data_IF_750682084991
#
_entry.id   IF_750682084991
#
_cell.length_a   1.000
_cell.length_b   1.000
_cell.length_c   1.000
_cell.angle_alpha   90.00
_cell.angle_beta   90.00
_cell.angle_gamma   90.00
#
_symmetry.space_group_name_H-M   'P 1'
#
loop_
_entity.id
_entity.type
_entity.pdbx_description
1 polymer ?
#
# COMPACT_ATOMS: atom_id res chain seq x y z
N UNK A 1 -9.56 7.15 17.81
CA UNK A 1 -9.32 7.63 16.60
C UNK A 1 -9.51 6.52 14.92
N UNK A 2 -10.25 6.90 13.81
CA UNK A 2 -10.37 6.13 12.61
C UNK A 2 -9.30 6.09 11.39
N UNK A 3 -8.60 5.57 11.05
CA UNK A 3 -7.49 5.49 10.33
C UNK A 3 -7.61 4.63 9.25
N UNK A 4 -7.17 5.91 7.66
CA UNK A 4 -7.30 4.59 6.29
C UNK A 4 -6.17 4.69 5.76
N UNK A 5 -5.57 3.10 5.25
CA UNK A 5 -4.52 3.35 4.09
C UNK A 5 -5.49 2.87 2.89
N UNK A 6 -4.76 3.49 1.75
CA UNK A 6 -5.72 3.50 0.10
C UNK A 6 -4.31 3.08 -0.48
N UNK A 7 -4.55 1.80 -0.97
CA UNK A 7 -2.83 0.99 -1.41
C UNK A 7 -3.34 0.85 -3.09
N UNK A 8 -2.83 0.64 -3.56
CA UNK A 8 -2.77 0.79 -5.31
C UNK A 8 -3.39 -0.97 -5.75
N UNK A 9 -2.33 -2.03 -5.17
CA UNK A 9 -2.50 -3.16 -5.46
C UNK A 9 -3.01 -4.33 -4.63
N UNK A 10 -3.17 -5.63 -4.31
CA UNK A 10 -3.18 -6.99 -3.49
C UNK A 10 -1.83 -7.01 -2.99
N UNK A 11 -0.61 -6.63 -3.62
CA UNK A 11 0.74 -7.33 -3.27
C UNK A 11 0.46 -5.69 -1.97
N UNK A 12 0.40 -4.74 -1.52
CA UNK A 12 0.34 -4.21 -1.56
C UNK A 12 -0.62 -4.21 0.00
N UNK A 13 -1.58 -4.47 0.20
CA UNK A 13 -2.81 -4.49 0.86
C UNK A 13 -2.03 -5.68 1.74
N UNK A 14 -2.13 -6.99 1.27
CA UNK A 14 -1.46 -7.67 2.13
C UNK A 14 -0.41 -8.05 2.44
N UNK A 15 0.94 -7.01 2.01
CA UNK A 15 1.71 -6.87 2.83
C UNK A 15 2.24 -5.66 4.10
N UNK A 16 0.93 -4.45 3.89
CA UNK A 16 0.57 -4.18 4.79
C UNK A 16 0.05 -4.29 5.92
N UNK A 17 -1.03 -4.99 6.00
CA UNK A 17 -1.69 -6.41 7.05
C UNK A 17 -0.81 -6.95 7.50
N UNK A 18 0.50 -7.62 6.91
CA UNK A 18 1.23 -8.06 7.60
C UNK A 18 2.31 -7.05 8.36
N UNK A 19 2.43 -6.32 7.42
CA UNK A 19 3.61 -4.98 8.27
C UNK A 19 3.04 -4.05 9.57
N UNK A 20 1.77 -4.16 9.60
CA UNK A 20 0.81 -3.30 10.35
C UNK A 20 0.39 -4.24 12.00
N UNK A 21 0.53 -5.22 11.72
CA UNK A 21 0.24 -6.12 12.95
C UNK A 21 1.95 -6.41 13.24
N UNK A 22 2.45 -6.76 12.72
CA UNK A 22 3.79 -7.03 13.61
C UNK A 22 4.88 -5.94 13.72
N UNK A 23 4.72 -4.67 13.32
CA UNK A 23 5.55 -3.64 13.38
C UNK A 23 4.78 -2.98 14.71
N UNK A 24 3.55 -2.44 14.11
CA UNK A 24 2.52 -1.15 14.86
C UNK A 24 1.70 -1.64 15.82
N UNK A 25 1.54 -3.62 16.07
CA UNK A 25 1.00 -3.98 16.79
C UNK A 25 -0.54 -4.00 17.07
N UNK A 26 -0.97 -3.60 15.10
CA UNK A 26 -2.49 -3.79 15.23
C UNK A 26 -3.25 -5.64 15.21
N UNK A 27 -4.45 -5.65 15.26
CA UNK A 27 -4.92 -7.01 15.53
C UNK A 27 -6.27 -7.11 14.61
N UNK A 28 -5.97 -8.19 13.97
CA UNK A 28 -7.50 -8.38 13.12
C UNK A 28 -9.43 -7.64 13.96
N UNK A 29 -9.78 -7.00 13.50
CA UNK A 29 -11.03 -6.62 13.68
C UNK A 29 -11.82 -7.82 13.38
N UNK A 30 -12.88 -8.23 14.80
CA UNK A 30 -14.03 -9.33 14.77
C UNK A 30 -14.89 -9.11 13.77
N UNK A 31 -15.21 -7.56 13.66
CA UNK A 31 -16.09 -7.21 12.96
C UNK A 31 -15.81 -7.18 11.18
N UNK A 32 -16.98 -7.28 10.49
CA UNK A 32 -17.08 -7.95 8.84
C UNK A 32 -16.75 -6.23 8.86
N UNK A 33 -15.96 -5.91 7.47
CA UNK A 33 -15.60 -4.52 6.94
C UNK A 33 -17.39 -4.38 6.56
N UNK A 34 -17.32 -2.61 6.79
CA UNK A 34 -18.33 -2.56 6.10
C UNK A 34 -18.22 -2.30 4.56
N UNK A 35 -18.51 -2.93 3.59
CA UNK A 35 -18.89 -3.10 2.47
C UNK A 35 -19.30 -2.11 1.59
N UNK A 36 -20.18 -1.36 1.68
CA UNK A 36 -21.25 -0.23 1.52
C UNK A 36 -20.04 0.79 1.16
N UNK A 37 -19.09 1.47 1.62
CA UNK A 37 -18.32 2.30 1.31
C UNK A 37 -17.28 1.96 0.15
N UNK A 38 -17.34 1.09 -0.29
CA UNK A 38 -16.26 0.35 -1.47
C UNK A 38 -16.60 0.17 -2.75
N UNK A 39 -18.42 -0.33 -2.72
CA UNK A 39 -19.18 -1.42 -3.56
C UNK A 39 -18.93 -0.15 -5.40
N UNK A 40 -18.37 0.86 -5.19
CA UNK A 40 -18.21 1.72 -6.81
C UNK A 40 -17.46 1.18 -7.55
N UNK A 41 -15.97 0.57 -6.69
CA UNK A 41 -14.95 0.23 -7.34
C UNK A 41 -14.54 -1.53 -7.55
N UNK A 42 -15.06 -1.91 -9.11
CA UNK A 42 -14.54 -3.11 -9.23
C UNK A 42 -12.94 -3.92 -8.43
N UNK A 43 -13.13 -5.44 -7.87
CA UNK A 43 -11.91 -5.92 -7.29
C UNK A 43 -11.19 -5.02 -6.00
N UNK A 44 -11.56 -4.12 -5.72
CA UNK A 44 -11.16 -3.69 -4.42
C UNK A 44 -11.54 -4.85 -3.08
N UNK A 45 -10.71 -4.41 -2.42
CA UNK A 45 -11.06 -5.26 -1.35
C UNK A 45 -10.85 -4.31 0.05
N UNK A 46 -11.21 -4.36 1.17
CA UNK A 46 -11.16 -3.91 2.37
C UNK A 46 -10.43 -4.53 3.64
N UNK A 47 -10.38 -4.33 4.54
CA UNK A 47 -10.06 -5.35 6.05
C UNK A 47 -10.03 -4.20 6.99
N UNK A 48 -10.47 -4.57 7.87
CA UNK A 48 -10.38 -3.65 9.55
C UNK A 48 -9.38 -4.00 10.72
N UNK A 49 -9.22 -3.26 11.29
CA UNK A 49 -7.67 -3.48 12.33
C UNK A 49 -8.24 -2.87 13.23
N UNK A 50 -7.56 -3.22 14.86
CA UNK A 50 -8.31 -2.25 16.31
C UNK A 50 -6.89 -2.64 16.67
N UNK A 51 -6.48 -1.65 17.28
CA UNK A 51 -5.42 -1.10 18.42
C UNK A 51 -6.05 -0.21 19.91
N UNK A 52 -6.39 -1.17 20.86
CA UNK A 52 -7.15 -0.58 21.88
C UNK A 52 -8.22 0.41 21.51
N UNK A 53 -8.37 1.63 20.94
CA UNK A 53 -9.63 2.40 20.70
C UNK A 53 -9.77 2.82 19.31
N UNK A 54 -8.66 2.49 19.15
CA UNK A 54 -8.54 3.16 17.66
C UNK A 54 -8.79 1.57 16.64
N UNK A 55 -8.75 2.25 14.87
CA UNK A 55 -9.70 1.50 14.04
C UNK A 55 -8.55 2.05 13.00
N UNK A 56 -8.36 1.33 12.41
CA UNK A 56 -7.35 1.57 11.15
C UNK A 56 -8.28 0.19 10.08
N UNK A 57 -8.70 0.89 8.77
CA UNK A 57 -8.92 0.26 7.58
C UNK A 57 -7.97 0.34 6.46
N UNK A 58 -7.15 -0.87 6.34
CA UNK A 58 -6.80 -1.38 4.89
C UNK A 58 -7.49 -1.42 3.34
N UNK A 59 -7.42 -0.81 2.21
CA UNK A 59 -8.13 -1.15 0.89
C UNK A 59 -7.01 -0.86 0.20
N UNK A 60 -7.28 -2.03 -1.16
CA UNK A 60 -7.03 -1.96 -2.09
C UNK A 60 -7.96 -1.52 -3.25
N UNK A 61 -7.42 -0.66 -4.11
CA UNK A 61 -8.14 -0.01 -5.00
C UNK A 61 -8.57 -1.17 -6.34
N UNK A 62 -7.61 -1.86 -6.56
CA UNK A 62 -7.17 -3.04 -8.00
C UNK A 62 -6.93 -2.17 -9.07
N UNK A 63 -6.15 -0.93 -8.58
CA UNK A 63 -5.11 -0.04 -9.72
C UNK A 63 -4.89 1.32 -9.64
N UNK A 64 -3.71 2.15 -9.73
CA UNK A 64 -3.99 3.58 -9.40
C UNK A 64 -5.20 4.28 -9.69
N UNK A 65 -5.35 3.90 -11.18
CA UNK A 65 -6.44 4.96 -11.25
C UNK A 65 -7.64 4.80 -10.45
N UNK A 66 -7.54 4.11 -9.77
CA UNK A 66 -8.92 3.86 -8.71
C UNK A 66 -8.85 4.73 -7.27
N UNK A 67 -7.62 5.26 -7.36
CA UNK A 67 -7.48 5.70 -6.01
C UNK A 67 -7.54 7.13 -5.66
N UNK A 68 -7.93 8.03 -6.75
CA UNK A 68 -8.67 9.07 -6.69
C UNK A 68 -10.46 9.02 -5.87
N UNK A 69 -11.22 7.96 -6.98
CA UNK A 69 -12.21 7.42 -6.55
C UNK A 69 -12.62 6.99 -5.37
N UNK A 70 -11.63 6.10 -5.33
CA UNK A 70 -11.57 6.15 -3.19
C UNK A 70 -11.47 6.77 -2.46
N UNK A 71 -10.39 7.38 -2.82
CA UNK A 71 -10.39 9.04 -2.14
C UNK A 71 -11.02 9.72 -1.81
N UNK A 72 -12.11 10.22 -3.02
CA UNK A 72 -13.15 11.38 -2.85
C UNK A 72 -14.16 10.32 -1.78
N UNK A 73 -14.21 9.01 -2.37
CA UNK A 73 -15.46 8.63 -1.53
C UNK A 73 -15.15 8.72 0.13
N UNK A 74 -13.85 8.40 0.37
CA UNK A 74 -13.30 8.76 2.09
C UNK A 74 -13.70 10.52 2.82
N UNK A 75 -12.95 10.96 1.32
CA UNK A 75 -14.22 12.55 1.93
C UNK A 75 -15.24 12.45 1.69
N UNK A 76 -16.10 12.22 0.79
CA UNK A 76 -17.31 12.10 1.14
C UNK A 76 -17.63 11.52 2.21
N UNK A 77 -17.92 10.33 2.48
CA UNK A 77 -17.79 9.88 3.97
C UNK A 77 -17.49 10.75 5.43
N UNK A 78 -16.65 11.15 4.86
CA UNK A 78 -16.04 12.10 6.11
C UNK A 78 -17.08 13.52 6.51
N UNK A 79 -17.54 14.02 5.16
CA UNK A 79 -18.14 15.40 5.17
C UNK A 79 -19.47 14.71 5.81
N UNK A 80 -20.31 13.26 5.54
CA UNK A 80 -21.70 13.20 6.08
C UNK A 80 -21.16 12.84 7.19
N UNK A 81 -20.59 12.38 7.71
CA UNK A 81 -20.44 11.89 9.16
C UNK A 81 -20.50 13.54 10.31
N UNK A 82 -21.23 13.21 11.51
CA UNK A 82 -21.41 14.31 12.31
C UNK A 82 -20.77 14.50 13.35
N UNK A 83 -19.96 13.01 13.85
CA UNK A 83 -19.37 12.79 14.57
C UNK A 83 -17.54 12.71 14.58
N UNK A 84 -17.31 13.66 15.06
CA UNK A 84 -15.44 13.58 14.92
C UNK A 84 -14.95 12.10 15.07
N UNK A 85 -14.96 11.43 16.07
CA UNK A 85 -14.69 10.08 15.88
C UNK A 85 -15.34 9.03 14.98
N UNK A 86 -15.73 9.52 14.12
CA UNK A 86 -16.52 8.61 13.26
C UNK A 86 -16.17 8.92 11.74
N UNK A 87 -15.11 9.91 11.67
CA UNK A 87 -14.50 10.75 10.27
C UNK A 87 -13.32 10.28 10.79
N UNK A 88 -12.56 9.52 9.53
CA UNK A 88 -11.23 9.08 9.11
C UNK A 88 -9.97 10.47 9.47
N UNK A 89 -9.66 10.52 10.43
CA UNK A 89 -8.76 11.70 10.74
C UNK A 89 -7.06 11.71 10.14
N UNK A 90 -7.22 9.75 9.72
CA UNK A 90 -5.86 9.98 8.98
C UNK A 90 -6.06 8.96 7.94
N UNK A 91 -5.84 9.69 7.04
CA UNK A 91 -5.82 8.90 5.44
C UNK A 91 -4.16 8.81 4.97
N UNK A 92 -3.55 7.53 4.29
CA UNK A 92 -2.63 7.06 3.82
C UNK A 92 -2.90 6.89 2.38
N UNK A 93 -1.83 7.64 1.78
CA UNK A 93 -2.37 6.68 -0.07
C UNK A 93 -0.98 6.10 -0.20
N UNK A 94 -1.02 4.71 -0.68
CA UNK A 94 0.70 4.34 -0.72
C UNK A 94 0.34 3.65 -2.27
N UNK A 95 1.37 4.09 -3.07
CA UNK A 95 1.18 3.80 -4.78
C UNK A 95 2.73 3.21 -4.99
N UNK A 96 3.06 3.26 -6.16
CA UNK A 96 4.03 2.58 -7.14
C UNK A 96 4.87 3.71 -7.56
N UNK A 97 6.16 3.67 -7.66
CA UNK A 97 6.89 4.60 -8.09
C UNK A 97 7.32 4.32 -9.65
N UNK A 98 6.35 3.78 -10.59
CA UNK A 98 6.27 3.02 -11.58
C UNK A 98 6.21 3.77 -12.74
N UNK A 99 6.14 5.06 -12.84
CA UNK A 99 6.04 6.16 -14.03
C UNK A 99 6.69 7.41 -13.58
N UNK A 100 6.89 8.18 -15.32
CA UNK A 100 8.27 9.52 -14.52
C UNK A 100 6.91 10.31 -14.91
N UNK A 101 7.42 11.13 -13.51
CA UNK A 101 5.94 12.38 -13.32
C UNK A 101 4.09 11.44 -12.38
N UNK A 102 4.87 10.35 -11.63
CA UNK A 102 3.81 9.78 -10.60
C UNK A 102 3.39 10.66 -9.66
N UNK A 103 4.43 11.53 -9.38
CA UNK A 103 3.93 12.32 -8.18
C UNK A 103 2.95 13.24 -8.43
N UNK A 104 3.63 13.64 -9.25
CA UNK A 104 2.85 15.41 -9.76
C UNK A 104 1.83 15.26 -10.17
N UNK A 105 0.95 14.00 -11.17
CA UNK A 105 -0.23 13.10 -11.44
C UNK A 105 -1.11 13.10 -10.06
N UNK A 106 -0.31 12.24 -9.58
CA UNK A 106 -1.35 11.78 -7.92
C UNK A 106 -1.82 13.13 -7.08
N UNK A 107 -0.56 14.07 -6.77
CA UNK A 107 -1.03 15.32 -5.98
C UNK A 107 -1.91 16.08 -6.47
N UNK A 108 -2.07 16.36 -7.96
CA UNK A 108 -2.90 16.79 -8.81
C UNK A 108 -4.39 16.22 -8.86
N UNK A 109 -4.33 15.04 -8.87
CA UNK A 109 -5.68 13.95 -8.68
C UNK A 109 -6.46 14.35 -7.06
N UNK A 110 -5.20 14.27 -6.44
CA UNK A 110 -5.56 14.70 -4.52
C UNK A 110 -6.35 15.88 -4.40
N UNK A 111 -5.56 16.80 -4.86
CA UNK A 111 -5.33 18.19 -4.60
C UNK A 111 -7.25 18.39 -5.24
N UNK A 112 -7.63 18.10 -6.55
CA UNK A 112 -8.90 18.16 -7.45
C UNK A 112 -9.74 17.19 -6.79
N UNK A 113 -9.85 16.45 -6.34
CA UNK A 113 -10.51 15.61 -5.30
C UNK A 113 -10.87 16.28 -4.03
N UNK A 114 -9.88 16.61 -3.34
CA UNK A 114 -9.81 17.20 -1.90
C UNK A 114 -10.52 18.61 -2.19
N UNK A 115 -10.76 19.46 -3.12
CA UNK A 115 -10.67 20.69 -2.93
C UNK A 115 -9.76 21.63 -2.31
N UNK A 116 -8.75 21.17 -2.10
CA UNK A 116 -7.70 21.78 -1.70
C UNK A 116 -6.24 22.13 -2.76
N UNK A 117 -5.91 23.40 -1.93
CA UNK A 117 -4.76 24.07 -3.20
C UNK A 117 -3.47 23.51 -2.19
N UNK A 118 -3.29 22.55 -0.98
CA UNK A 118 -2.13 22.27 -0.59
C UNK A 118 -1.00 21.63 -1.17
N UNK A 119 0.29 22.15 -0.39
CA UNK A 119 1.44 21.40 -1.28
C UNK A 119 1.34 19.98 -0.60
N UNK A 120 0.89 18.95 -1.08
CA UNK A 120 1.20 17.40 -0.90
C UNK A 120 2.24 17.07 -1.00
N UNK A 121 3.35 16.64 -0.44
CA UNK A 121 4.45 15.94 -0.63
C UNK A 121 4.95 14.56 -0.17
N UNK A 122 5.53 13.77 -1.07
CA UNK A 122 5.97 12.39 -0.57
C UNK A 122 6.36 12.42 0.54
N UNK A 123 5.99 11.48 1.25
CA UNK A 123 6.72 11.14 2.72
C UNK A 123 6.45 11.83 3.81
N UNK A 124 5.59 12.75 3.93
CA UNK A 124 4.51 13.93 4.71
C UNK A 124 3.51 14.10 5.16
N UNK A 125 3.52 14.10 6.22
CA UNK A 125 1.64 14.31 6.61
C UNK A 125 1.58 16.43 6.31
N UNK A 126 0.25 16.20 5.85
CA UNK A 126 -0.16 17.33 5.28
C UNK A 126 -1.46 17.29 5.80
N UNK A 127 -1.90 18.65 6.42
CA UNK A 127 -3.47 18.60 6.39
C UNK A 127 -4.52 19.38 5.79
N UNK A 128 -5.70 18.69 5.43
CA UNK A 128 -5.96 18.96 4.39
C UNK A 128 -7.58 19.07 5.26
N UNK A 129 -8.41 20.49 5.03
CA UNK A 129 -9.35 21.06 5.69
C UNK A 129 -10.93 20.88 4.70
N UNK A 130 -11.78 20.50 5.55
CA UNK A 130 -13.06 20.23 4.78
C UNK A 130 -13.85 21.27 5.73
N UNK A 131 -15.33 21.01 5.16
CA UNK A 131 -16.21 20.97 5.71
C UNK A 131 -17.69 20.14 5.68
N UNK A 132 -18.23 19.86 6.67
CA UNK A 132 -19.21 19.08 6.71
C UNK A 132 -20.68 19.64 6.09
N UNK A 133 -21.54 18.72 6.11
CA UNK A 133 -23.18 18.87 5.55
C UNK A 133 -23.63 19.63 6.60
N UNK A 134 -23.15 20.54 8.42
CA UNK A 134 -24.01 21.10 8.57
C UNK A 134 -22.67 22.28 8.59
N UNK A 135 -22.02 22.56 7.43
CA UNK A 135 -21.33 23.60 7.56
C UNK A 135 -19.76 23.75 8.51
N UNK A 136 -19.72 22.97 9.68
CA UNK A 136 -18.91 22.83 10.70
C UNK A 136 -17.28 22.19 9.97
N UNK A 137 -16.14 23.07 10.13
CA UNK A 137 -14.93 22.77 9.52
C UNK A 137 -14.62 21.33 10.36
N UNK A 138 -13.93 21.06 9.59
CA UNK A 138 -12.78 19.24 10.44
C UNK A 138 -11.61 19.53 9.60
N UNK A 139 -10.34 18.35 9.95
CA UNK A 139 -9.35 18.52 9.38
C UNK A 139 -8.79 17.34 9.33
N UNK A 140 -8.56 16.62 8.39
CA UNK A 140 -7.75 15.14 8.07
C UNK A 140 -6.48 15.56 7.72
N UNK A 141 -6.01 14.63 8.20
CA UNK A 141 -4.29 14.44 7.74
C UNK A 141 -4.06 13.68 6.50
N UNK A 142 -3.35 13.79 5.67
CA UNK A 142 -2.68 13.11 4.73
C UNK A 142 -1.47 12.67 4.49
N UNK A 143 -1.29 11.29 4.15
CA UNK A 143 0.28 11.02 4.10
C UNK A 143 0.40 10.17 2.90
N UNK A 144 0.95 10.61 1.57
CA UNK A 144 1.23 10.05 0.39
C UNK A 144 2.77 9.18 0.66
N UNK A 145 2.79 8.08 -0.29
CA UNK A 145 3.74 7.23 -0.26
C UNK A 145 3.69 6.68 -1.72
N UNK A 146 4.94 7.57 -2.41
CA UNK A 146 5.01 6.66 -3.40
C UNK A 146 6.65 5.57 -3.17
N UNK A 147 6.20 4.78 -3.38
CA UNK A 147 7.75 3.78 -3.46
C UNK A 147 8.20 2.68 -4.16
N UNK A 148 9.47 2.73 -4.80
CA UNK A 148 9.92 3.32 -3.95
C UNK A 148 10.80 5.11 -3.83
N UNK A 149 11.10 5.54 -3.07
CA UNK A 149 11.23 6.79 -2.81
C UNK A 149 12.62 7.23 -4.14
N UNK A 150 13.61 6.72 -4.03
CA UNK A 150 14.97 6.60 -4.38
C UNK A 150 14.83 5.75 -6.05
N UNK A 151 14.13 5.71 -6.93
CA UNK A 151 14.22 4.73 -8.16
C UNK A 151 12.57 4.43 -8.41
N UNK A 152 12.93 4.25 -9.77
CA UNK A 152 10.85 3.90 -10.11
C UNK A 152 11.02 2.23 -10.22
N UNK A 153 10.03 2.01 -9.30
CA UNK A 153 9.90 0.45 -9.41
C UNK A 153 8.01 0.59 -8.33
N UNK A 154 8.21 -0.82 -8.27
CA UNK A 154 6.80 -1.16 -7.53
C UNK A 154 7.20 -1.91 -6.06
N UNK A 155 6.14 -1.95 -5.13
CA UNK A 155 6.83 -2.39 -4.06
C UNK A 155 7.64 -3.88 -4.01
N UNK A 156 7.53 -5.02 -4.96
CA UNK A 156 7.99 -5.52 -5.34
C UNK A 156 9.41 -5.41 -5.53
N UNK A 157 9.80 -4.56 -6.08
CA UNK A 157 11.23 -3.94 -6.43
C UNK A 157 12.10 -3.76 -5.30
N UNK A 158 11.48 -2.74 -4.22
CA UNK A 158 11.65 -2.01 -3.21
C UNK A 158 11.81 -3.23 -2.10
N UNK A 159 10.86 -3.94 -2.20
CA UNK A 159 11.30 -5.36 -1.31
C UNK A 159 12.16 -6.36 -2.05
N UNK A 160 13.13 -7.05 -2.91
CA UNK A 160 13.93 -6.92 -3.20
C UNK A 160 15.30 -6.87 -2.89
N UNK A 161 14.97 -4.96 -3.79
CA UNK A 161 16.29 -4.20 -3.36
C UNK A 161 16.69 -4.35 -1.63
N UNK A 162 15.63 -4.53 -1.04
CA UNK A 162 16.05 -4.04 0.40
C UNK A 162 16.65 -5.41 1.22
N UNK A 163 16.12 -6.79 0.89
CA UNK A 163 16.55 -7.91 1.25
C UNK A 163 17.74 -8.04 0.78
N UNK A 164 18.39 -7.65 -0.78
CA UNK A 164 19.67 -7.62 -1.69
C UNK A 164 20.41 -6.99 -0.57
N UNK A 165 20.40 -5.85 -0.37
CA UNK A 165 21.36 -4.72 0.48
C UNK A 165 21.94 -5.53 1.95
N UNK A 166 20.72 -6.15 2.53
CA UNK A 166 21.25 -7.03 3.74
C UNK A 166 22.14 -8.15 3.82
N UNK A 167 22.05 -8.97 2.61
CA UNK A 167 22.66 -10.30 2.59
C UNK A 167 23.37 -10.24 1.28
N UNK A 168 24.54 -10.65 0.71
CA UNK A 168 24.93 -10.91 -0.29
C UNK A 168 24.49 -12.10 -1.18
N UNK A 169 24.00 -13.35 -0.43
CA UNK A 169 23.74 -14.53 -0.92
C UNK A 169 22.28 -14.25 -1.52
N UNK A 170 21.90 -13.84 -0.72
CA UNK A 170 20.19 -13.50 -0.78
C UNK A 170 20.35 -12.00 -2.02
N UNK A 171 21.42 -11.40 -2.58
CA UNK A 171 21.13 -10.99 -3.91
C UNK A 171 21.70 -11.57 -4.68
N UNK A 172 22.94 -12.56 -4.52
CA UNK A 172 22.88 -13.51 -5.69
C UNK A 172 21.86 -14.06 -6.53
N UNK A 173 20.70 -14.64 -5.56
CA UNK A 173 19.87 -15.49 -5.37
C UNK A 173 18.69 -14.31 -6.32
N UNK A 174 18.84 -13.09 -6.27
CA UNK A 174 18.08 -11.91 -6.32
C UNK A 174 18.01 -11.93 -7.69
N UNK A 175 19.58 -11.57 -8.26
CA UNK A 175 20.15 -11.48 -9.71
C UNK A 175 19.89 -12.38 -10.67
N UNK A 176 19.98 -14.10 -10.10
CA UNK A 176 19.58 -15.04 -10.51
C UNK A 176 18.26 -15.06 -10.89
N UNK A 177 17.65 -14.41 -10.30
CA UNK A 177 15.88 -14.46 -10.61
C UNK A 177 15.73 -13.80 -11.76
N UNK A 178 15.95 -12.64 -11.93
CA UNK A 178 16.38 -11.36 -12.61
C UNK A 178 16.73 -12.29 -13.64
N UNK A 179 17.87 -12.94 -14.41
CA UNK A 179 18.46 -13.30 -15.45
C UNK A 179 17.40 -14.88 -15.94
N UNK A 180 16.96 -15.52 -15.24
CA UNK A 180 15.86 -16.79 -15.39
C UNK A 180 14.92 -15.60 -16.10
N UNK A 181 14.00 -14.84 -15.39
CA UNK A 181 12.96 -14.18 -16.10
C UNK A 181 13.18 -13.30 -17.58
N UNK A 182 14.29 -12.95 -17.60
CA UNK A 182 14.51 -12.23 -18.88
C UNK A 182 14.63 -13.12 -19.83
N UNK A 183 15.30 -14.54 -19.59
CA UNK A 183 15.47 -15.45 -20.39
C UNK A 183 14.32 -16.36 -20.89
N UNK A 184 13.23 -16.68 -19.63
CA UNK A 184 12.32 -17.62 -19.74
C UNK A 184 11.05 -17.61 -20.51
N UNK A 185 10.68 -16.11 -21.14
CA UNK A 185 10.00 -15.64 -22.05
C UNK A 185 10.21 -14.92 -23.21
N UNK A 186 11.52 -15.71 -24.15
CA UNK A 186 11.95 -14.77 -24.85
C UNK A 186 11.19 -14.36 -26.26
N UNK A 187 9.94 -14.64 -26.46
CA UNK A 187 8.60 -14.17 -27.17
C UNK A 187 7.94 -13.31 -26.43
N UNK A 188 8.20 -12.57 -25.58
CA UNK A 188 7.31 -12.23 -24.13
C UNK A 188 5.35 -12.65 -24.51
N UNK A 189 5.59 -13.32 -24.23
CA UNK A 189 4.31 -14.39 -24.74
C UNK A 189 2.99 -14.02 -23.67
N UNK A 190 4.06 -14.58 -21.98
CA UNK A 190 3.39 -14.46 -20.83
C UNK A 190 3.93 -12.84 -19.81
N UNK A 191 5.15 -12.62 -20.04
CA UNK A 191 5.65 -11.59 -19.45
C UNK A 191 5.47 -10.37 -20.21
N UNK A 192 4.82 -9.82 -20.46
CA UNK A 192 4.36 -8.47 -20.94
C UNK A 192 4.33 -7.38 -19.66
N UNK A 193 5.51 -6.37 -20.64
CA UNK A 193 5.53 -4.75 -19.75
C UNK A 193 6.33 -5.00 -18.52
N UNK A 194 6.77 -4.08 -17.72
CA UNK A 194 7.46 -3.66 -16.58
C UNK A 194 6.86 -4.47 -15.44
N UNK A 195 5.81 -4.46 -15.09
CA UNK A 195 4.92 -5.01 -13.78
C UNK A 195 5.19 -6.40 -13.66
N UNK A 196 4.37 -7.03 -14.90
CA UNK A 196 4.53 -8.55 -15.25
C UNK A 196 6.10 -9.02 -14.69
N UNK A 197 7.21 -8.60 -15.31
CA UNK A 197 8.55 -8.86 -15.07
C UNK A 197 8.85 -8.35 -13.91
N UNK A 198 8.46 -7.50 -12.81
CA UNK A 198 8.72 -7.38 -11.35
C UNK A 198 8.40 -8.53 -11.09
N UNK A 199 7.10 -8.18 -11.42
CA UNK A 199 6.37 -9.73 -10.22
C UNK A 199 6.73 -11.05 -10.27
N UNK A 200 6.90 -11.51 -11.89
CA UNK A 200 7.40 -12.72 -12.35
C UNK A 200 8.88 -12.97 -11.22
N UNK A 201 9.82 -11.85 -11.41
CA UNK A 201 11.23 -12.02 -10.86
C UNK A 201 10.95 -12.03 -8.98
N UNK A 202 10.15 -11.31 -8.37
CA UNK A 202 9.78 -11.62 -7.20
C UNK A 202 9.46 -12.90 -7.06
N UNK A 203 8.28 -13.54 -7.54
CA UNK A 203 7.88 -14.98 -7.22
C UNK A 203 8.70 -16.40 -7.51
N UNK A 204 9.97 -15.46 -8.39
CA UNK A 204 10.69 -16.54 -8.96
C UNK A 204 11.82 -16.91 -7.86
N UNK A 205 12.35 -15.58 -7.09
CA UNK A 205 13.15 -15.35 -5.54
C UNK A 205 12.53 -15.91 -4.71
N UNK A 206 10.95 -15.90 -4.46
CA UNK A 206 10.48 -16.70 -3.05
C UNK A 206 10.20 -18.14 -3.14
N UNK A 207 9.61 -18.57 -4.94
CA UNK A 207 9.89 -20.33 -4.79
C UNK A 207 11.21 -20.58 -4.49
N UNK A 208 12.58 -20.34 -4.77
CA UNK A 208 13.43 -20.67 -4.15
C UNK A 208 13.76 -20.74 -2.24
N UNK A 209 13.42 -19.25 -1.92
CA UNK A 209 14.05 -19.39 -1.03
C UNK A 209 12.39 -19.79 0.36
N UNK A 210 11.68 -19.91 0.01
CA UNK A 210 10.26 -20.09 0.76
C UNK A 210 10.76 -21.77 0.49
N UNK A 211 10.82 -22.55 1.87
CA UNK A 211 10.70 -23.77 2.46
C UNK A 211 8.99 -24.18 1.85
N UNK A 212 9.08 -24.83 0.53
CA UNK A 212 7.81 -25.30 0.62
C UNK A 212 6.81 -26.31 1.38
N UNK A 213 6.68 -25.54 2.39
CA UNK A 213 5.30 -26.25 3.09
C UNK A 213 4.12 -26.83 2.95
N UNK A 214 4.24 -27.46 2.63
CA UNK A 214 3.00 -28.81 2.63
C UNK A 214 1.87 -28.41 1.56
N UNK A 215 0.96 -27.01 1.82
CA UNK A 215 0.02 -26.55 1.07
C UNK A 215 -0.44 -25.29 0.79
N UNK A 216 0.49 -24.24 0.59
CA UNK A 216 0.56 -22.68 0.85
C UNK A 216 1.63 -22.05 0.08
N UNK A 217 2.09 -22.58 -1.03
CA UNK A 217 3.24 -22.31 -1.73
C UNK A 217 2.96 -21.31 -3.30
N UNK A 218 1.28 -21.24 -3.04
CA UNK A 218 0.76 -20.43 -4.21
C UNK A 218 0.24 -18.96 -3.64
N UNK A 219 0.14 -18.76 -2.55
CA UNK A 219 -0.41 -17.98 -1.73
C UNK A 219 0.78 -16.72 -1.31
N UNK A 220 0.18 -15.70 -1.94
CA UNK A 220 0.71 -14.53 -1.63
C UNK A 220 1.15 -13.78 -0.61
N UNK A 221 0.11 -14.46 0.47
CA UNK A 221 -0.19 -14.02 1.85
C UNK A 221 1.09 -15.32 2.83
N UNK A 222 1.06 -16.21 2.42
CA UNK A 222 2.17 -17.04 3.25
C UNK A 222 3.91 -16.13 2.76
N UNK A 223 4.17 -15.82 1.86
CA UNK A 223 5.17 -14.80 1.31
C UNK A 223 5.09 -13.65 2.39
N UNK A 224 4.14 -13.17 2.26
CA UNK A 224 4.28 -11.98 3.56
C UNK A 224 4.60 -11.99 4.90
N UNK A 225 3.65 -13.10 5.63
CA UNK A 225 3.51 -13.77 6.43
C UNK A 225 5.07 -14.62 7.24
N UNK A 226 6.01 -15.11 6.33
CA UNK A 226 7.04 -15.74 6.37
C UNK A 226 8.31 -15.05 6.10
N UNK A 227 8.16 -13.89 5.51
CA UNK A 227 9.42 -13.03 5.97
C UNK A 227 9.54 -11.73 6.57
N UNK A 228 10.58 -11.92 7.76
CA UNK A 228 10.34 -10.77 8.90
C UNK A 228 10.99 -9.59 8.23
N UNK A 229 9.96 -8.49 7.79
CA UNK A 229 10.11 -7.42 6.78
C UNK A 229 10.13 -6.22 7.80
N UNK A 230 10.17 -6.71 8.92
CA UNK A 230 10.61 -5.78 10.23
C UNK A 230 12.00 -5.36 10.32
N UNK A 231 12.71 -6.54 10.24
CA UNK A 231 14.21 -6.60 10.42
C UNK A 231 14.89 -5.55 9.44
N UNK A 232 14.48 -5.19 8.11
CA UNK A 232 14.67 -4.54 7.00
C UNK A 232 14.62 -2.93 7.46
N UNK A 233 15.95 -2.44 7.57
CA UNK A 233 16.13 -0.77 8.19
C UNK A 233 15.31 -0.40 7.06
N UNK A 234 15.95 -0.46 5.72
CA UNK A 234 15.12 0.19 4.61
C UNK A 234 13.69 0.20 4.89
N UNK A 235 13.00 -0.87 5.17
CA UNK A 235 11.29 -1.43 4.92
C UNK A 235 10.75 -0.22 6.32
N UNK A 236 11.46 -0.81 7.23
CA UNK A 236 11.07 0.04 8.25
C UNK A 236 11.21 2.01 8.46
N UNK A 237 12.22 1.77 7.85
CA UNK A 237 12.35 3.56 7.34
C UNK A 237 11.28 4.05 6.46
N UNK A 238 11.04 3.94 5.65
CA UNK A 238 9.90 3.63 4.77
C UNK A 238 8.57 4.03 5.04
N UNK A 239 8.32 3.17 5.68
CA UNK A 239 7.41 2.91 6.56
C UNK A 239 7.00 3.74 7.95
N UNK A 240 7.85 4.29 8.54
CA UNK A 240 8.27 4.89 10.19
C UNK A 240 6.85 5.93 10.03
N UNK A 241 6.05 6.20 9.15
CA UNK A 241 5.24 7.67 9.57
C UNK A 241 3.86 6.52 9.90
N UNK A 242 3.78 5.26 9.16
CA UNK A 242 2.84 4.43 9.87
C UNK A 242 2.52 4.04 11.18
N UNK A 243 3.13 4.85 12.03
CA UNK A 243 3.38 4.41 13.81
C UNK A 243 2.57 5.29 14.07
N UNK A 244 2.18 6.26 13.60
CA UNK A 244 1.19 7.38 13.60
C UNK A 244 -0.36 7.00 13.81
N UNK A 245 -0.50 6.16 12.96
CA UNK A 245 -1.90 6.02 12.92
C UNK A 245 -2.41 5.22 13.87
#
# INVERSE_FOLDING_TARGET
MKSIIICEGETDFVFLQHFMKRVNGWTDSKQKPNPSFISSVDNSRSRDFIKNADMLTIISCGGCGNIKTVFEEVIRKNQNEIFDEERYSKIVILTDNDDTGIEAKIVSELNAASGNSTQIKNNTWTDLSFTDATQNQFTSQLLLLIIPFDENGALETFLLSSIAKQDEYESQIIKKSYDFVEHADPEKKYIEGRSFKIKAVFYAYFAICIEPTKKQFSQRDAIFKSVPWEQYENIRDCFKELRNL
#
